data_IF_431188349954
#
_entry.id   IF_431188349954
#
_cell.length_a   1.000
_cell.length_b   1.000
_cell.length_c   1.000
_cell.angle_alpha   90.00
_cell.angle_beta   90.00
_cell.angle_gamma   90.00
#
_symmetry.space_group_name_H-M   'P 1'
#
loop_
_entity.id
_entity.type
_entity.pdbx_description
1 polymer ?
#
# COMPACT_ATOMS: atom_id res chain seq x y z
N UNK A 1 -3.76 -20.61 0.56
CA UNK A 1 -2.24 -20.67 0.37
C UNK A 1 -1.45 -19.22 0.73
N UNK A 2 0.17 -19.58 0.74
CA UNK A 2 0.34 -18.44 1.06
C UNK A 2 0.64 -17.31 -0.53
N UNK A 3 0.52 -16.00 -0.51
CA UNK A 3 0.74 -15.15 -1.78
C UNK A 3 2.27 -14.49 -1.66
N UNK A 4 2.18 -14.15 -0.74
CA UNK A 4 3.60 -13.73 -0.23
C UNK A 4 4.53 -13.71 0.84
N UNK A 5 6.13 -14.36 0.26
CA UNK A 5 6.84 -14.80 1.47
C UNK A 5 8.49 -14.13 1.37
N UNK A 6 8.47 -13.40 2.58
CA UNK A 6 9.79 -12.57 2.58
C UNK A 6 10.28 -13.47 3.32
N UNK A 7 11.86 -13.44 2.88
CA UNK A 7 13.02 -13.83 3.31
C UNK A 7 14.78 -13.11 3.49
N UNK A 8 14.51 -12.70 4.73
CA UNK A 8 15.43 -12.22 5.27
C UNK A 8 15.88 -10.54 4.64
N UNK A 9 14.94 -10.13 4.53
CA UNK A 9 14.60 -9.18 2.99
C UNK A 9 15.31 -7.86 3.93
N UNK A 10 16.06 -7.18 3.47
CA UNK A 10 16.99 -5.82 3.82
C UNK A 10 16.52 -5.21 2.46
N UNK A 11 15.62 -3.77 2.75
CA UNK A 11 15.34 -2.70 1.76
C UNK A 11 15.86 -1.41 2.63
N UNK A 12 16.39 -0.50 1.02
CA UNK A 12 16.96 0.83 1.40
C UNK A 12 17.23 1.23 0.19
N UNK A 13 17.44 2.77 0.31
CA UNK A 13 18.14 3.79 -0.70
C UNK A 13 19.51 3.67 -0.51
N UNK A 14 20.53 3.47 -1.43
CA UNK A 14 21.98 4.26 -1.53
C UNK A 14 22.52 3.66 -0.47
N UNK A 15 21.90 2.07 -0.36
CA UNK A 15 23.43 1.26 0.48
C UNK A 15 22.78 1.36 2.67
N UNK A 16 21.58 2.63 2.24
CA UNK A 16 21.14 2.83 3.20
C UNK A 16 19.83 1.95 3.73
N UNK A 17 19.68 1.00 4.41
CA UNK A 17 18.57 -0.19 5.02
C UNK A 17 17.45 0.84 5.59
N UNK A 18 16.58 0.96 5.09
CA UNK A 18 15.00 1.23 5.85
C UNK A 18 14.55 0.20 6.62
N UNK A 19 14.78 -1.15 6.53
CA UNK A 19 14.24 -2.44 6.53
C UNK A 19 15.60 -3.19 6.73
N UNK A 20 15.15 -4.06 7.61
CA UNK A 20 16.38 -4.98 7.79
C UNK A 20 15.36 -6.37 8.23
N UNK A 21 16.08 -7.62 7.97
CA UNK A 21 16.02 -8.76 7.93
C UNK A 21 14.73 -9.19 8.22
N UNK A 22 13.69 -8.36 7.71
CA UNK A 22 12.11 -8.94 7.35
C UNK A 22 11.82 -10.23 6.84
N UNK A 23 11.11 -11.38 8.43
CA UNK A 23 10.88 -12.67 7.99
C UNK A 23 9.27 -12.90 7.84
N UNK A 24 8.26 -13.23 6.87
CA UNK A 24 6.88 -13.56 6.83
C UNK A 24 6.78 -13.99 5.83
N UNK A 25 5.04 -14.31 6.09
CA UNK A 25 4.27 -14.80 5.62
C UNK A 25 3.40 -14.18 5.24
N UNK A 26 2.42 -13.78 4.17
CA UNK A 26 1.22 -12.94 3.90
C UNK A 26 -0.18 -13.94 3.27
N UNK A 27 -0.74 -14.37 3.74
CA UNK A 27 -1.76 -15.70 3.26
C UNK A 27 -2.45 -15.04 2.22
N UNK A 28 -3.14 -15.48 0.92
CA UNK A 28 -4.21 -15.10 -0.21
C UNK A 28 -5.59 -15.05 0.61
N UNK A 29 -5.94 -13.67 0.32
CA UNK A 29 -7.17 -13.66 0.89
C UNK A 29 -7.12 -12.42 2.67
N UNK A 30 -5.39 -12.52 2.59
CA UNK A 30 -5.17 -11.65 3.94
C UNK A 30 -5.73 -10.04 4.45
N UNK A 31 -6.15 -9.36 5.14
CA UNK A 31 -6.63 -8.13 5.73
C UNK A 31 -5.48 -7.91 6.94
N UNK A 32 -4.03 -7.71 6.18
CA UNK A 32 -3.27 -6.68 7.07
C UNK A 32 -2.91 -5.66 6.90
N UNK A 33 -2.55 -4.87 8.36
CA UNK A 33 -2.04 -3.91 8.42
C UNK A 33 -0.79 -3.64 9.02
N UNK A 34 0.07 -2.40 8.55
CA UNK A 34 1.53 -2.45 8.36
C UNK A 34 1.59 -1.33 9.36
N UNK A 35 2.00 -1.46 10.92
CA UNK A 35 2.06 -0.46 11.51
C UNK A 35 3.04 -0.24 12.18
N UNK A 36 3.75 1.47 11.94
CA UNK A 36 5.19 1.79 12.79
C UNK A 36 5.42 3.42 12.59
N UNK A 37 6.37 3.63 13.14
CA UNK A 37 6.55 4.85 13.03
C UNK A 37 6.63 5.47 11.94
N UNK A 38 6.81 7.18 12.08
CA UNK A 38 7.54 7.51 10.69
C UNK A 38 8.90 6.87 10.31
N UNK A 39 9.29 6.62 9.22
CA UNK A 39 10.60 6.60 8.96
C UNK A 39 11.16 4.72 8.99
N UNK A 40 9.60 4.24 9.77
CA UNK A 40 9.81 2.38 10.30
C UNK A 40 10.15 1.93 9.02
N UNK A 41 9.82 2.60 7.93
CA UNK A 41 9.99 1.59 6.23
C UNK A 41 8.28 0.91 5.40
N UNK A 42 7.78 1.05 6.23
CA UNK A 42 6.19 0.99 5.57
C UNK A 42 6.15 1.04 3.97
N UNK A 43 6.52 2.52 3.76
CA UNK A 43 6.23 2.86 2.31
C UNK A 43 7.46 2.09 1.17
N UNK A 44 8.81 1.87 1.87
CA UNK A 44 9.99 1.19 1.43
C UNK A 44 9.49 -0.29 0.89
N UNK A 45 9.08 -0.99 2.61
CA UNK A 45 8.16 -2.26 1.88
C UNK A 45 7.15 -2.31 0.92
N UNK A 46 6.07 -1.41 0.86
CA UNK A 46 5.55 -1.55 -0.38
C UNK A 46 5.80 -1.36 -1.48
N UNK A 47 6.76 -0.51 -1.60
CA UNK A 47 7.78 -0.14 -3.01
C UNK A 47 8.25 -1.18 -3.71
N UNK A 48 8.91 -2.25 -2.40
CA UNK A 48 9.49 -3.27 -2.46
C UNK A 48 8.33 -4.54 -3.40
N UNK A 49 7.54 -4.97 -2.69
CA UNK A 49 6.17 -5.70 -3.04
C UNK A 49 5.76 -5.21 -4.23
N UNK A 50 5.58 -3.78 -4.48
CA UNK A 50 4.77 -3.86 -5.83
C UNK A 50 6.07 -3.72 -6.81
N UNK A 51 7.24 -4.25 -6.29
CA UNK A 51 8.56 -4.09 -7.87
C UNK A 51 9.14 -2.91 -8.24
N UNK A 52 8.61 -2.10 -7.72
CA UNK A 52 8.99 -0.34 -7.91
C UNK A 52 10.75 -0.26 -6.78
N UNK A 53 11.37 -1.17 -6.04
CA UNK A 53 12.59 -1.20 -5.33
C UNK A 53 12.83 -2.71 -4.88
N UNK A 54 14.04 -2.72 -5.61
CA UNK A 54 15.10 -3.75 -5.56
C UNK A 54 15.60 -4.12 -3.98
N UNK A 55 14.88 -4.98 -3.89
CA UNK A 55 15.99 -5.95 -2.13
C UNK A 55 17.43 -5.16 -2.23
N UNK A 56 17.61 -4.99 -1.24
CA UNK A 56 19.67 -4.97 -0.56
C UNK A 56 20.02 -6.02 -0.91
N UNK A 57 19.04 -7.06 0.26
CA UNK A 57 19.77 -8.42 0.64
C UNK A 57 18.40 -9.64 0.80
N UNK A 58 17.80 -10.54 0.28
CA UNK A 58 17.22 -11.44 0.92
C UNK A 58 15.98 -11.33 -0.66
N UNK A 59 14.86 -11.69 -0.38
CA UNK A 59 13.72 -12.26 -1.19
C UNK A 59 12.46 -11.63 -0.94
N UNK A 60 11.71 -11.31 -1.90
CA UNK A 60 10.30 -11.91 -2.32
C UNK A 60 9.69 -12.37 -2.96
N UNK A 61 9.42 -13.65 -2.89
CA UNK A 61 8.50 -14.33 -3.32
C UNK A 61 7.14 -14.28 -3.38
N UNK A 62 6.27 -13.98 -4.37
CA UNK A 62 5.16 -13.79 -4.62
C UNK A 62 4.42 -15.06 -5.94
N UNK A 63 3.72 -16.27 -5.16
CA UNK A 63 2.86 -17.31 -5.13
C UNK A 63 1.54 -17.09 -6.30
N UNK A 64 1.53 -17.44 -7.88
CA UNK A 64 0.76 -16.98 -8.18
C UNK A 64 0.12 -15.23 -8.84
N UNK A 65 1.32 -15.05 -8.60
CA UNK A 65 0.59 -12.85 -9.04
C UNK A 65 2.04 -12.67 -9.73
N UNK A 66 1.30 -12.34 -11.25
CA UNK A 66 2.61 -11.39 -11.84
C UNK A 66 2.47 -9.90 -11.32
N UNK A 67 3.36 -9.19 -11.92
CA UNK A 67 3.37 -7.67 -11.44
C UNK A 67 1.74 -6.59 -11.86
N UNK A 68 0.98 -7.58 -12.98
CA UNK A 68 -0.51 -7.17 -13.12
C UNK A 68 -1.36 -7.51 -12.04
N UNK A 69 -1.39 -8.37 -11.12
CA UNK A 69 -2.00 -8.91 -10.21
C UNK A 69 -1.82 -7.61 -8.83
N UNK A 70 -0.53 -7.48 -9.42
CA UNK A 70 -0.53 -5.84 -8.00
C UNK A 70 -0.90 -4.61 -8.24
N UNK A 71 -2.09 -4.37 -7.15
CA UNK A 71 -2.11 -2.78 -7.10
C UNK A 71 -1.21 -2.04 -6.14
N UNK A 72 -0.81 -0.96 -6.56
CA UNK A 72 -0.29 0.07 -5.29
C UNK A 72 -0.95 1.55 -5.43
N UNK A 73 -1.64 1.93 -4.48
CA UNK A 73 -1.92 3.09 -4.28
C UNK A 73 -0.81 3.64 -3.25
N UNK A 74 0.21 4.68 -3.66
CA UNK A 74 1.31 5.28 -3.11
C UNK A 74 0.59 6.73 -2.46
N UNK A 75 1.26 7.52 -1.57
CA UNK A 75 1.13 8.38 -0.27
C UNK A 75 0.63 9.61 -1.47
N UNK A 76 -0.35 10.41 -0.80
CA UNK A 76 -1.13 11.19 -1.98
C UNK A 76 -0.01 12.50 -2.57
N UNK A 77 0.83 12.26 -1.20
CA UNK A 77 1.85 13.37 -1.51
C UNK A 77 2.94 12.77 -2.48
N UNK A 78 3.00 11.71 -3.28
CA UNK A 78 3.67 11.25 -3.91
C UNK A 78 3.13 11.59 -5.36
N UNK A 79 2.39 12.21 -5.34
CA UNK A 79 1.78 12.31 -6.86
C UNK A 79 1.64 13.69 -7.45
N UNK A 80 2.24 14.27 -8.16
CA UNK A 80 2.44 15.65 -9.04
C UNK A 80 1.10 16.17 -9.69
N UNK A 81 0.55 16.71 -9.22
CA UNK A 81 -0.96 17.47 -9.06
C UNK A 81 -0.86 18.46 -10.11
N UNK A 82 0.03 18.82 -10.39
CA UNK A 82 0.71 20.20 -11.56
C UNK A 82 0.64 19.28 -13.10
N UNK A 83 0.70 18.07 -12.79
CA UNK A 83 0.69 17.06 -13.93
C UNK A 83 -0.98 17.38 -14.86
N UNK A 84 -1.26 17.62 -15.53
CA UNK A 84 -2.31 18.13 -16.75
C UNK A 84 -3.21 16.96 -16.94
N UNK A 85 -3.44 15.77 -15.97
CA UNK A 85 -4.51 14.81 -16.67
C UNK A 85 -5.28 15.09 -15.93
N UNK A 86 -6.64 14.36 -16.37
CA UNK A 86 -8.20 14.41 -16.21
C UNK A 86 -8.19 13.05 -15.20
N UNK A 87 -9.45 13.24 -14.17
CA UNK A 87 -9.75 12.34 -13.49
C UNK A 87 -9.47 11.05 -14.22
N UNK A 88 -10.65 11.09 -15.24
CA UNK A 88 -10.66 10.27 -16.33
C UNK A 88 -9.55 9.37 -16.77
N UNK A 89 -8.37 10.10 -16.82
CA UNK A 89 -7.43 9.14 -17.84
C UNK A 89 -6.45 8.87 -16.50
N UNK A 90 -6.73 9.13 -15.41
CA UNK A 90 -5.83 8.82 -14.05
C UNK A 90 -6.47 8.04 -13.94
N UNK A 91 -7.69 7.44 -13.40
CA UNK A 91 -8.38 5.82 -13.17
C UNK A 91 -7.91 4.65 -14.22
N UNK A 92 -8.32 5.54 -15.66
CA UNK A 92 -7.97 4.64 -16.82
C UNK A 92 -6.25 4.19 -17.08
N UNK A 93 -5.50 4.55 -16.10
CA UNK A 93 -4.12 4.23 -15.94
C UNK A 93 -4.50 2.80 -14.83
N UNK A 94 -5.08 2.83 -14.66
CA UNK A 94 -5.55 1.46 -13.64
C UNK A 94 -5.64 0.16 -14.58
N UNK A 95 -5.87 0.57 -16.23
CA UNK A 95 -5.99 -0.67 -16.94
C UNK A 95 -4.94 -0.88 -17.70
N UNK A 96 -3.54 -0.20 -17.67
CA UNK A 96 -2.45 -0.60 -17.90
C UNK A 96 -2.02 -1.68 -18.06
N UNK A 97 -1.74 -2.20 -16.78
CA UNK A 97 -0.91 -3.51 -16.19
C UNK A 97 -1.85 -4.41 -17.06
N UNK A 98 -3.19 -4.56 -17.01
CA UNK A 98 -3.79 -5.36 -18.00
C UNK A 98 -3.74 -5.49 -19.91
N UNK A 99 -3.24 -4.30 -20.09
CA UNK A 99 -3.25 -3.98 -21.50
C UNK A 99 -2.60 -3.46 -22.29
N UNK A 100 -1.31 -3.75 -21.39
CA UNK A 100 0.02 -3.05 -22.14
C UNK A 100 0.17 -1.95 -22.37
N UNK A 101 1.21 -1.12 -22.52
CA UNK A 101 2.15 -0.03 -23.19
C UNK A 101 1.19 0.58 -24.40
N UNK A 102 0.86 -0.78 -25.48
CA UNK A 102 0.65 -0.08 -26.82
C UNK A 102 -0.90 -0.89 -26.90
N UNK A 103 -1.95 -1.15 -25.66
CA UNK A 103 -3.32 -1.42 -25.70
C UNK A 103 -3.86 -0.32 -25.58
N UNK A 104 -4.96 -0.26 -26.44
CA UNK A 104 -5.80 1.06 -26.55
C UNK A 104 -7.02 0.67 -25.78
N UNK A 105 -7.68 1.67 -24.96
CA UNK A 105 -9.18 1.97 -24.40
C UNK A 105 -10.06 1.29 -25.16
N UNK A 106 -10.51 -0.15 -25.17
CA UNK A 106 -11.39 -0.52 -25.78
C UNK A 106 -13.27 -0.03 -25.34
N UNK A 107 -14.17 -0.65 -26.01
CA UNK A 107 -15.38 0.20 -25.51
C UNK A 107 -15.45 -0.66 -24.60
N UNK A 108 -15.63 -2.20 -23.87
CA UNK A 108 -15.79 -2.22 -22.59
C UNK A 108 -15.14 -1.54 -21.67
N UNK A 109 -13.91 -1.14 -21.69
CA UNK A 109 -12.94 -0.48 -20.72
C UNK A 109 -13.64 1.01 -20.44
N UNK A 110 -14.46 1.80 -21.28
CA UNK A 110 -15.16 2.80 -20.99
C UNK A 110 -15.79 2.59 -19.49
N UNK A 111 -17.12 1.58 -19.50
CA UNK A 111 -17.84 1.18 -18.35
C UNK A 111 -17.06 0.85 -17.31
N UNK A 112 -15.75 0.35 -17.90
CA UNK A 112 -15.17 -0.16 -16.22
C UNK A 112 -14.79 1.57 -15.75
N UNK A 113 -14.09 2.14 -16.55
CA UNK A 113 -13.75 3.29 -15.80
C UNK A 113 -14.83 4.38 -15.09
N UNK A 114 -15.40 4.24 -16.00
CA UNK A 114 -16.94 5.01 -15.39
C UNK A 114 -17.59 4.34 -13.98
N UNK A 115 -17.76 2.79 -14.20
CA UNK A 115 -17.94 2.60 -13.13
C UNK A 115 -17.27 2.52 -12.13
N UNK A 116 -15.79 2.40 -11.86
CA UNK A 116 -14.62 2.77 -11.05
C UNK A 116 -15.18 4.18 -10.64
N UNK A 117 -15.21 5.10 -11.40
CA UNK A 117 -15.76 6.66 -10.68
C UNK A 117 -16.67 6.72 -9.96
N UNK A 118 -17.75 5.70 -10.28
CA UNK A 118 -19.24 6.19 -9.88
C UNK A 118 -18.74 5.31 -8.56
N UNK A 119 -18.29 4.20 -8.28
CA UNK A 119 -18.07 3.43 -7.28
C UNK A 119 -17.40 4.27 -6.04
N UNK A 120 -16.86 5.46 -6.31
CA UNK A 120 -16.40 6.10 -5.06
C UNK A 120 -16.57 7.55 -5.08
N UNK A 121 -18.00 7.71 -5.85
CA UNK A 121 -18.65 8.79 -5.97
C UNK A 121 -18.00 10.32 -6.40
N UNK A 122 -17.85 10.14 -7.55
CA UNK A 122 -17.09 11.40 -8.28
C UNK A 122 -17.37 10.88 -9.71
N UNK A 123 -18.74 10.47 -9.50
CA UNK A 123 -19.45 10.63 -11.16
C UNK A 123 -20.00 12.84 -11.53
N UNK A 124 -18.82 12.72 -13.11
CA UNK A 124 -19.45 14.24 -12.97
C UNK A 124 -17.80 15.06 -12.83
N UNK A 125 -16.98 14.41 -12.61
CA UNK A 125 -15.43 15.12 -12.31
C UNK A 125 -14.96 14.37 -13.33
N UNK A 126 -15.05 13.49 -14.68
CA UNK A 126 -14.53 12.54 -14.97
C UNK A 126 -13.54 13.42 -16.29
N UNK A 127 -13.72 14.81 -16.35
CA UNK A 127 -12.84 16.09 -17.12
C UNK A 127 -12.09 16.54 -16.51
N UNK A 128 -12.03 16.65 -15.01
CA UNK A 128 -11.54 17.45 -14.03
C UNK A 128 -10.36 16.90 -14.47
N UNK A 129 -9.01 18.23 -14.24
CA UNK A 129 -8.07 18.34 -13.82
C UNK A 129 -7.73 18.03 -12.26
N UNK A 130 -6.60 16.82 -12.64
CA UNK A 130 -6.17 15.96 -10.71
C UNK A 130 -5.81 17.11 -9.84
N UNK A 131 -5.02 17.94 -10.50
CA UNK A 131 -4.84 19.55 -9.60
C UNK A 131 -5.77 20.05 -8.83
N UNK A 132 -6.69 20.10 -9.40
CA UNK A 132 -8.40 20.91 -8.95
C UNK A 132 -9.15 20.32 -7.72
N UNK A 133 -8.57 18.80 -7.91
CA UNK A 133 -9.51 18.33 -6.52
C UNK A 133 -8.73 18.47 -5.03
N UNK A 134 -9.71 18.48 -4.10
CA UNK A 134 -9.47 18.58 -2.92
C UNK A 134 -8.94 16.94 -2.79
N UNK A 135 -8.32 17.42 -1.28
CA UNK A 135 -7.23 15.95 -0.62
C UNK A 135 -8.43 14.61 -0.60
N UNK A 136 -9.51 14.72 -0.22
CA UNK A 136 -10.42 13.74 -0.31
C UNK A 136 -10.87 13.40 -1.90
N UNK A 137 -11.20 13.92 -2.42
CA UNK A 137 -11.45 13.58 -4.00
C UNK A 137 -10.13 13.14 -4.66
N UNK A 138 -9.04 13.92 -4.63
CA UNK A 138 -8.26 13.22 -4.70
C UNK A 138 -8.01 11.57 -4.42
N UNK A 139 -7.96 11.25 -2.92
CA UNK A 139 -7.94 9.65 -2.46
C UNK A 139 -9.05 9.15 -3.09
N UNK A 140 -10.09 9.66 -3.38
CA UNK A 140 -11.43 8.89 -3.86
C UNK A 140 -10.91 8.61 -5.50
N UNK A 141 -10.35 9.15 -6.19
CA UNK A 141 -9.98 9.04 -7.17
C UNK A 141 -8.39 8.18 -7.65
N UNK A 142 -7.58 7.89 -6.33
CA UNK A 142 -6.78 7.07 -6.66
C UNK A 142 -7.04 5.59 -6.44
N UNK A 143 -8.40 5.65 -5.52
CA UNK A 143 -9.12 4.43 -5.69
C UNK A 143 -9.84 3.80 -6.23
N UNK A 144 -10.41 5.19 -7.30
CA UNK A 144 -11.47 4.43 -8.07
C UNK A 144 -9.76 3.88 -9.54
N UNK A 145 -8.82 4.59 -9.49
CA UNK A 145 -8.10 3.29 -10.38
C UNK A 145 -8.02 2.25 -9.89
N UNK A 146 -7.41 1.85 -8.14
CA UNK A 146 -7.30 0.74 -7.70
C UNK A 146 -8.94 -0.35 -8.21
N UNK A 147 -9.63 0.35 -8.14
CA UNK A 147 -11.15 -0.24 -8.95
C UNK A 147 -10.95 -0.73 -10.22
N UNK A 148 -10.37 0.43 -11.00
CA UNK A 148 -10.13 -0.07 -12.18
C UNK A 148 -9.06 -1.31 -12.64
N UNK A 149 -8.27 -1.56 -11.86
CA UNK A 149 -7.23 -2.28 -12.10
C UNK A 149 -7.68 -3.61 -11.52
N UNK A 150 -8.27 -3.66 -10.82
CA UNK A 150 -9.02 -5.37 -10.50
C UNK A 150 -8.16 -6.39 -10.43
N UNK A 151 -6.55 -5.85 -8.96
CA UNK A 151 -5.88 -6.64 -8.58
C UNK A 151 -6.51 -8.03 -7.35
N UNK A 152 -5.58 -8.50 -7.42
CA UNK A 152 -6.10 -9.62 -6.57
C UNK A 152 -4.74 -9.37 -5.12
N UNK A 153 -3.52 -8.55 -5.48
CA UNK A 153 -3.08 -7.92 -4.36
C UNK A 153 -3.24 -6.53 -4.29
N UNK A 154 -3.63 -5.63 -3.34
CA UNK A 154 -3.63 -4.41 -3.15
C UNK A 154 -2.88 -3.67 -2.02
N UNK A 155 -2.19 -3.21 -2.43
CA UNK A 155 -1.00 -1.97 -1.51
C UNK A 155 -1.64 -0.39 -0.69
N UNK A 156 -2.13 -0.25 0.20
CA UNK A 156 -2.35 0.97 0.39
C UNK A 156 -1.34 1.88 1.35
N UNK A 157 -0.62 3.14 0.71
CA UNK A 157 -0.19 3.64 1.84
C UNK A 157 -0.29 4.98 2.09
N UNK A 158 -0.30 4.76 3.66
CA UNK A 158 -1.92 6.03 4.20
C UNK A 158 -2.85 6.49 3.67
N UNK A 159 -3.56 5.19 3.48
CA UNK A 159 -5.08 5.43 2.62
C UNK A 159 -5.97 6.79 2.94
N UNK A 160 -5.90 6.54 4.37
CA UNK A 160 -6.99 7.72 4.99
C UNK A 160 -6.06 8.83 5.42
N UNK A 161 -4.96 8.90 5.19
CA UNK A 161 -4.53 10.16 5.68
C UNK A 161 -4.97 11.50 4.87
N UNK A 162 -4.87 12.62 5.94
CA UNK A 162 -5.81 13.80 5.86
C UNK A 162 -6.74 14.12 5.21
N UNK A 163 -7.47 13.02 5.08
CA UNK A 163 -8.97 13.12 4.34
C UNK A 163 -9.97 13.15 5.58
N UNK A 164 -11.21 13.29 5.87
CA UNK A 164 -12.58 13.98 6.89
C UNK A 164 -13.09 12.04 6.73
N UNK A 165 -14.11 12.21 8.45
CA UNK A 165 -14.22 11.05 8.69
C UNK A 165 -14.84 10.52 7.61
N UNK A 166 -16.45 11.22 7.27
CA UNK A 166 -16.93 10.46 5.73
C UNK A 166 -16.17 9.77 5.04
N UNK A 167 -15.72 10.73 4.16
CA UNK A 167 -14.80 10.19 3.21
C UNK A 167 -13.73 8.55 3.37
N UNK A 168 -13.62 8.91 4.62
CA UNK A 168 -12.45 7.30 5.11
C UNK A 168 -13.02 6.64 5.43
N UNK A 169 -14.72 6.62 5.90
CA UNK A 169 -15.29 5.46 6.30
C UNK A 169 -15.98 4.82 5.05
N UNK A 170 -15.99 5.69 3.92
CA UNK A 170 -16.80 4.85 2.38
C UNK A 170 -15.18 4.13 1.61
N UNK A 171 -14.45 4.67 1.98
CA UNK A 171 -13.13 4.21 1.40
C UNK A 171 -12.81 3.05 2.36
N UNK A 172 -12.68 3.16 3.56
CA UNK A 172 -12.55 1.74 4.67
C UNK A 172 -14.05 0.69 3.79
N UNK A 173 -15.03 1.32 3.68
CA UNK A 173 -15.68 -0.27 3.82
C UNK A 173 -15.96 -0.92 2.04
N UNK A 174 -15.18 0.03 1.20
CA UNK A 174 -13.93 -0.64 -0.37
C UNK A 174 -13.39 -1.60 0.38
N UNK A 175 -12.58 -1.24 1.10
CA UNK A 175 -11.39 -2.39 1.55
C UNK A 175 -12.33 -3.36 2.11
N UNK A 176 -12.88 -3.18 3.00
CA UNK A 176 -13.63 -4.52 3.57
C UNK A 176 -14.16 -5.52 2.60
N UNK A 177 -15.06 -4.42 1.84
CA UNK A 177 -15.45 -5.15 0.70
C UNK A 177 -14.52 -6.24 -0.31
N UNK A 178 -13.35 -5.48 -0.52
CA UNK A 178 -12.26 -6.43 -1.29
C UNK A 178 -11.70 -7.58 -0.46
N UNK A 179 -11.45 -7.43 0.88
CA UNK A 179 -11.62 -8.34 1.69
C UNK A 179 -12.20 -9.49 1.43
N UNK A 180 -13.55 -8.99 1.70
CA UNK A 180 -15.43 -9.95 1.34
C UNK A 180 -14.68 -10.88 0.28
N UNK A 181 -14.18 -9.98 -0.87
CA UNK A 181 -14.21 -10.69 -1.95
C UNK A 181 -13.23 -11.90 -2.33
N UNK A 182 -12.29 -11.81 -1.34
CA UNK A 182 -11.09 -12.77 -0.78
C UNK A 182 -9.64 -12.23 -1.32
N UNK A 183 -9.72 -10.82 -1.67
CA UNK A 183 -8.95 -10.25 -2.18
C UNK A 183 -7.47 -10.05 -1.15
N UNK A 184 -6.58 -9.98 -1.13
CA UNK A 184 -5.14 -9.61 -0.04
C UNK A 184 -5.43 -8.52 -0.26
N UNK A 185 -5.32 -7.96 1.04
CA UNK A 185 -5.10 -6.30 1.29
C UNK A 185 -4.09 -6.33 2.36
N UNK A 186 -3.17 -5.32 1.98
CA UNK A 186 -1.96 -4.44 2.75
C UNK A 186 -2.25 -3.50 2.81
N UNK A 187 -2.02 -2.42 3.88
CA UNK A 187 -2.56 -0.79 4.40
C UNK A 187 -1.54 -0.93 5.44
N UNK A 188 -0.78 -0.02 5.10
CA UNK A 188 0.30 1.23 6.22
C UNK A 188 -0.71 1.96 6.75
N UNK A 189 -0.81 2.31 7.62
CA UNK A 189 -1.60 3.01 8.78
C UNK A 189 -0.78 3.41 10.32
N UNK A 190 -1.71 4.13 10.55
CA UNK A 190 -1.12 5.10 11.52
C UNK A 190 -1.80 5.08 12.78
N UNK A 191 -2.89 4.73 12.47
CA UNK A 191 -3.98 4.68 13.69
C UNK A 191 -4.57 3.91 14.68
N UNK A 192 -3.97 3.19 15.88
CA UNK A 192 -3.81 2.14 16.26
C UNK A 192 -5.39 1.70 16.52
N UNK A 193 -6.24 2.78 16.98
CA UNK A 193 -7.66 2.14 17.18
C UNK A 193 -8.47 1.68 15.59
N UNK A 194 -8.36 2.55 14.65
CA UNK A 194 -8.99 1.83 12.99
C UNK A 194 -8.15 0.35 12.86
N UNK A 195 -6.97 0.06 13.27
CA UNK A 195 -6.46 -1.31 12.81
C UNK A 195 -6.98 -1.95 13.84
N UNK A 196 -6.75 -1.72 14.94
CA UNK A 196 -7.68 -3.09 16.21
C UNK A 196 -9.29 -3.40 15.96
N UNK A 197 -9.55 -1.86 15.35
CA UNK A 197 -11.38 -2.22 14.87
C UNK A 197 -11.33 -2.93 13.69
N UNK A 198 -10.64 -3.27 12.51
CA UNK A 198 -10.99 -3.33 11.25
C UNK A 198 -9.88 -4.42 10.70
N UNK A 199 -8.89 -4.55 11.20
CA UNK A 199 -7.39 -5.43 10.49
C UNK A 199 -7.46 -6.92 11.59
N UNK A 200 -7.61 -8.00 11.05
CA UNK A 200 -7.32 -9.28 11.92
C UNK A 200 -5.96 -9.03 12.15
N UNK A 201 -5.52 -8.76 11.49
CA UNK A 201 -3.60 -8.86 11.24
C UNK A 201 -3.13 -7.87 11.24
N UNK A 202 -1.54 -7.79 11.78
CA UNK A 202 -0.88 -6.50 11.64
C UNK A 202 0.46 -6.95 12.07
N UNK A 203 1.83 -6.46 11.25
CA UNK A 203 2.97 -6.49 11.34
C UNK A 203 3.35 -4.96 12.19
N UNK A 204 3.96 -5.14 13.07
CA UNK A 204 4.39 -3.98 13.79
C UNK A 204 5.99 -3.45 13.04
N UNK A 205 6.49 -2.36 12.66
CA UNK A 205 7.55 -2.61 11.91
C UNK A 205 7.89 -0.82 12.55
N UNK A 206 9.63 -1.02 12.66
CA UNK A 206 10.34 -0.35 13.42
C UNK A 206 11.67 -0.27 12.83
N UNK A 207 12.17 -0.16 11.27
CA UNK A 207 13.12 -0.68 10.25
C UNK A 207 13.69 -2.09 10.15
N UNK A 208 12.81 -2.73 11.64
CA UNK A 208 12.79 -4.42 11.72
C UNK A 208 11.33 -4.71 12.50
N UNK A 209 11.35 -6.07 12.06
CA UNK A 209 9.94 -6.40 12.63
C UNK A 209 9.64 -6.42 14.29
N UNK A 210 8.90 -5.46 14.96
CA UNK A 210 8.77 -5.88 16.38
C UNK A 210 7.67 -6.83 16.66
N UNK A 211 6.88 -7.24 15.86
CA UNK A 211 6.06 -8.52 15.96
C UNK A 211 5.34 -8.48 14.71
N UNK A 212 4.76 -9.72 14.46
CA UNK A 212 3.64 -9.94 13.26
C UNK A 212 2.60 -11.06 13.73
N UNK A 213 1.35 -10.69 13.41
CA UNK A 213 0.53 -11.84 13.99
C UNK A 213 -0.93 -11.32 14.42
N UNK A 214 -1.78 -12.01 14.63
CA UNK A 214 -2.93 -11.57 15.28
C UNK A 214 -2.85 -9.79 15.89
N UNK A 215 -3.82 -9.01 15.53
CA UNK A 215 -3.95 -7.35 15.85
C UNK A 215 -3.92 -6.91 17.27
N UNK A 216 -4.39 -8.07 17.97
CA UNK A 216 -4.82 -7.85 19.43
C UNK A 216 -3.55 -8.17 20.45
N UNK A 217 -2.56 -9.43 19.65
CA UNK A 217 -1.38 -10.07 20.68
C UNK A 217 -0.06 -8.87 19.29
N UNK A 218 -0.45 -8.40 18.68
CA UNK A 218 0.73 -7.00 18.06
C UNK A 218 0.62 -6.30 18.55
N UNK A 219 -0.42 -5.15 18.69
CA UNK A 219 -0.46 -3.87 19.75
C UNK A 219 -0.56 -3.57 20.69
N UNK A 220 0.16 -4.13 21.74
CA UNK A 220 0.23 -3.93 23.04
C UNK A 220 1.06 -2.56 23.14
N UNK A 221 1.16 -2.41 24.57
CA UNK A 221 1.43 -1.35 25.14
C UNK A 221 3.01 -1.45 25.14
N UNK A 222 3.74 -2.47 25.48
CA UNK A 222 4.79 -3.07 25.17
C UNK A 222 5.47 -2.75 23.72
N UNK A 223 5.21 -3.41 22.83
CA UNK A 223 5.15 -3.66 21.66
C UNK A 223 5.42 -1.96 20.49
N UNK A 224 4.55 -1.58 21.00
CA UNK A 224 4.03 -0.09 20.88
C UNK A 224 5.54 0.58 21.25
N UNK A 225 5.90 0.87 22.56
CA UNK A 225 6.88 1.60 23.27
C UNK A 225 8.13 1.23 22.78
N UNK A 226 8.34 -0.42 22.67
CA UNK A 226 9.72 -0.79 21.61
C UNK A 226 10.15 -0.31 20.26
N UNK A 227 8.54 -0.35 19.36
CA UNK A 227 8.45 0.29 17.97
C UNK A 227 9.07 1.58 17.89
N UNK A 228 8.84 2.50 18.98
CA UNK A 228 8.94 4.35 19.15
C UNK A 228 10.76 4.19 19.29
N UNK A 229 10.97 3.20 20.78
CA UNK A 229 12.26 3.42 20.81
C UNK A 229 13.37 3.00 19.80
N UNK A 230 12.93 2.09 19.25
CA UNK A 230 13.59 1.51 17.95
C UNK A 230 13.84 2.44 17.25
N UNK A 231 12.76 3.49 16.61
CA UNK A 231 12.83 4.23 15.42
C UNK A 231 13.58 5.77 16.21
N UNK A 232 13.90 6.39 17.34
CA UNK A 232 14.31 7.06 18.20
C UNK A 232 16.00 7.27 18.20
N UNK A 233 16.53 5.72 18.52
CA UNK A 233 17.44 5.21 18.51
C UNK A 233 18.12 5.20 17.53
N UNK A 234 17.57 5.43 15.96
CA UNK A 234 18.36 5.14 15.03
C UNK A 234 19.17 6.77 14.94
N UNK A 235 20.43 6.96 15.11
CA UNK A 235 21.17 7.97 14.38
C UNK A 235 21.29 8.28 13.04
N UNK A 236 20.82 9.33 12.27
CA UNK A 236 21.26 9.05 11.01
C UNK A 236 23.19 8.81 10.50
N UNK A 237 23.59 8.89 11.31
CA UNK A 237 25.08 8.39 11.62
C UNK A 237 25.22 6.54 11.61
N UNK A 238 24.12 6.24 11.45
CA UNK A 238 25.24 4.78 11.88
C UNK A 238 25.44 4.21 10.38
N UNK A 239 26.76 3.37 10.76
CA UNK A 239 27.44 2.47 10.17
C UNK A 239 26.37 1.55 8.71
N UNK A 240 26.50 1.26 7.73
CA UNK A 240 26.03 1.08 6.81
C UNK A 240 26.36 -0.96 7.42
N UNK A 241 25.76 -1.29 7.53
CA UNK A 241 25.38 -3.09 8.07
C UNK A 241 26.40 -3.50 7.15
N UNK A 242 27.25 -3.71 7.27
CA UNK A 242 28.50 -4.77 6.47
C UNK A 242 27.58 -5.99 5.92
N UNK A 243 27.46 -6.14 4.76
CA UNK A 243 26.52 -7.34 4.05
C UNK A 243 27.66 -8.00 4.41
N UNK A 244 27.60 -9.50 5.15
CA UNK A 244 29.20 -10.21 5.17
C UNK A 244 28.59 -11.49 3.21
N UNK A 245 29.71 -11.00 2.63
CA UNK A 245 29.75 -11.62 1.58
C UNK A 245 30.26 -13.12 2.18
N UNK A 246 29.41 -14.08 1.44
CA UNK A 246 29.84 -16.11 1.75
C UNK A 246 29.17 -15.66 0.14
#
# INVERSE_FOLDING_TARGET
>A
MPQLRLHNLTLGYDRHPAVHHLDGIVNDGALLAVVGPNGAGKSTLFKAIAGTLKPLAGSIQRDEIDDRGIAYLPQVSDIDRSFPIGVYDMVAMGLWCSRGVLGGIAGNDHHAIEAAIAAVGLTGFERRPIGTLSGGQMQRMLFARLVAQDARLILLDEPFAAIDARTSAELLALVQRWHGEGRTVLAALHGVDLVRAIFPETLLLAREPVAWGPTRDVLTVENLNKARRMCEAFDDAAETCAVAAE
#
